data_IF_020996841043
#
_entry.id   IF_020996841043
#
_cell.length_a   1.000
_cell.length_b   1.000
_cell.length_c   1.000
_cell.angle_alpha   90.00
_cell.angle_beta   90.00
_cell.angle_gamma   90.00
#
_symmetry.space_group_name_H-M   'P 1'
#
loop_
_entity.id
_entity.type
_entity.pdbx_description
1 polymer ?
#
# COMPACT_ATOMS: atom_id res chain seq x y z
N UNK A 1 13.61 0.94 21.49
CA UNK A 1 12.86 -0.23 20.57
C UNK A 1 13.56 0.22 19.04
N UNK A 2 14.31 -1.18 18.68
CA UNK A 2 14.30 -1.35 17.71
C UNK A 2 13.30 -2.30 16.83
N UNK A 3 13.11 -1.90 15.58
CA UNK A 3 11.91 -2.91 15.18
C UNK A 3 12.42 -4.16 14.19
N UNK A 4 12.00 -5.35 14.69
CA UNK A 4 12.57 -6.33 14.20
C UNK A 4 12.37 -6.11 12.62
N UNK A 5 13.29 -6.70 11.53
CA UNK A 5 12.84 -7.15 10.47
C UNK A 5 11.80 -8.25 10.25
N UNK A 6 10.74 -8.00 9.03
CA UNK A 6 9.68 -9.42 8.96
C UNK A 6 10.02 -9.37 7.78
N UNK A 7 10.52 -11.31 7.88
CA UNK A 7 10.78 -11.95 6.22
C UNK A 7 9.10 -12.33 5.83
N UNK A 8 9.56 -11.98 4.63
CA UNK A 8 8.50 -12.24 3.46
C UNK A 8 8.35 -12.25 2.10
N UNK A 9 8.60 -12.96 1.32
CA UNK A 9 8.60 -13.54 -0.51
C UNK A 9 9.77 -13.02 -0.56
N UNK A 10 11.00 -13.47 -0.10
CA UNK A 10 12.95 -12.98 0.11
C UNK A 10 12.55 -11.87 0.32
N UNK A 11 12.45 -10.99 1.00
CA UNK A 11 12.56 -9.57 1.57
C UNK A 11 12.39 -9.72 2.95
N UNK A 12 13.33 -9.00 3.31
CA UNK A 12 13.37 -8.01 4.99
C UNK A 12 12.41 -7.33 4.42
N UNK A 13 11.21 -6.81 5.16
CA UNK A 13 10.58 -5.82 5.55
C UNK A 13 10.69 -4.92 6.82
N UNK A 14 10.87 -3.50 6.39
CA UNK A 14 10.92 -2.70 7.97
C UNK A 14 9.64 -2.36 8.94
N UNK A 15 8.86 -3.06 8.76
CA UNK A 15 7.78 -3.36 9.60
C UNK A 15 6.80 -4.47 9.11
N UNK A 16 6.30 -5.16 10.00
CA UNK A 16 4.88 -6.18 10.20
C UNK A 16 4.02 -5.33 9.57
N UNK A 17 3.48 -4.36 9.36
CA UNK A 17 2.71 -3.78 8.89
C UNK A 17 2.79 -3.59 7.17
N UNK A 18 4.17 -3.34 6.85
CA UNK A 18 4.57 -3.39 5.74
C UNK A 18 4.00 -4.74 4.87
N UNK A 19 4.77 -5.94 5.81
CA UNK A 19 4.29 -6.89 5.65
C UNK A 19 3.41 -7.64 4.75
N UNK A 20 2.35 -7.12 5.93
CA UNK A 20 1.00 -7.48 5.09
C UNK A 20 0.31 -7.05 4.93
N UNK A 21 0.89 -5.76 3.84
CA UNK A 21 0.53 -4.98 2.34
C UNK A 21 1.25 -5.91 1.52
N UNK A 22 2.33 -6.07 1.88
CA UNK A 22 2.95 -7.46 0.57
C UNK A 22 2.45 -8.37 0.40
N UNK A 23 1.47 -9.04 1.60
CA UNK A 23 0.73 -10.33 1.65
C UNK A 23 -0.55 -9.88 0.66
N UNK A 24 -0.83 -8.78 0.83
CA UNK A 24 -1.88 -8.14 0.42
C UNK A 24 -1.87 -8.22 -1.18
N UNK A 25 -1.30 -7.66 -1.75
CA UNK A 25 -0.95 -7.56 -3.22
C UNK A 25 -0.41 -8.54 -3.51
N UNK A 26 0.18 -9.39 -3.05
CA UNK A 26 0.26 -11.20 -3.33
C UNK A 26 -0.81 -12.05 -3.53
N UNK A 27 -1.30 -11.56 -2.95
CA UNK A 27 -2.72 -12.38 -2.72
C UNK A 27 -3.56 -12.49 -3.78
N UNK A 28 -3.54 -10.84 -3.99
CA UNK A 28 -4.43 -10.00 -5.09
C UNK A 28 -3.83 -10.05 -6.85
N UNK A 29 -2.66 -10.80 -6.83
CA UNK A 29 -1.80 -10.78 -7.82
C UNK A 29 -1.51 -9.82 -8.34
N UNK A 30 -1.76 -8.52 -7.83
CA UNK A 30 -0.55 -6.90 -8.12
C UNK A 30 0.84 -8.00 -8.15
N UNK A 31 1.03 -7.32 -9.14
CA UNK A 31 3.12 -6.61 -9.27
C UNK A 31 3.24 -5.35 -8.35
N UNK A 32 4.13 -5.70 -7.54
CA UNK A 32 4.89 -4.67 -6.86
C UNK A 32 6.54 -4.91 -6.68
N UNK A 33 6.69 -3.37 -6.30
CA UNK A 33 8.17 -3.62 -5.70
C UNK A 33 8.96 -2.87 -4.23
N UNK A 34 9.31 -3.66 -3.44
CA UNK A 34 9.24 -3.58 -2.20
C UNK A 34 10.81 -2.47 -2.28
N UNK A 35 10.49 -1.55 -1.71
CA UNK A 35 11.42 -0.41 -1.58
C UNK A 35 12.67 -0.24 -2.84
N UNK A 36 11.73 -0.23 -4.32
CA UNK A 36 12.32 0.13 -5.48
C UNK A 36 13.60 0.81 -5.84
N UNK A 37 13.39 1.85 -5.28
CA UNK A 37 15.11 2.90 -5.63
C UNK A 37 14.92 4.42 -4.63
N UNK A 38 15.58 4.96 -4.06
CA UNK A 38 15.56 6.28 -3.24
C UNK A 38 15.83 7.18 -4.00
N UNK A 39 15.19 8.54 -4.21
CA UNK A 39 14.97 9.75 -4.90
C UNK A 39 15.81 10.55 -3.60
N UNK A 40 16.16 12.06 -4.33
CA UNK A 40 17.03 12.56 -4.04
C UNK A 40 16.84 13.90 -4.33
N UNK A 41 16.50 14.94 -3.53
CA UNK A 41 15.75 16.56 -4.06
C UNK A 41 16.88 17.43 -4.26
N UNK A 42 16.80 18.42 -4.66
CA UNK A 42 18.12 19.20 -5.09
C UNK A 42 18.47 19.44 -3.46
N UNK A 43 17.95 19.94 -2.76
CA UNK A 43 19.11 20.05 -1.11
C UNK A 43 19.24 18.85 -0.33
N UNK A 44 19.60 17.56 -1.84
CA UNK A 44 19.94 16.59 -1.04
C UNK A 44 19.28 15.75 0.04
N UNK A 45 18.24 16.15 0.17
CA UNK A 45 17.00 15.36 1.25
C UNK A 45 16.47 14.27 0.08
N UNK A 46 16.70 12.74 0.93
CA UNK A 46 16.08 11.52 0.27
C UNK A 46 15.42 10.72 0.85
N UNK A 47 14.05 10.16 -0.46
CA UNK A 47 13.50 9.76 0.39
C UNK A 47 13.04 8.58 -0.41
N UNK A 48 12.46 7.50 0.36
CA UNK A 48 12.44 5.94 -0.46
C UNK A 48 11.25 5.32 0.09
N UNK A 49 9.95 5.33 -1.03
CA UNK A 49 8.80 4.71 -1.02
C UNK A 49 8.81 3.34 -0.61
N UNK A 50 7.52 2.75 0.02
CA UNK A 50 7.70 1.41 0.69
C UNK A 50 7.52 0.48 -0.29
N UNK A 51 7.05 0.88 -1.50
CA UNK A 51 6.28 0.52 -2.72
C UNK A 51 6.21 0.68 -4.04
N UNK A 52 6.57 0.23 -4.87
CA UNK A 52 5.64 0.56 -5.85
C UNK A 52 4.72 -0.08 -6.55
N UNK A 53 3.85 0.11 -7.51
CA UNK A 53 2.91 -1.26 -8.14
C UNK A 53 2.93 -0.32 -9.97
N UNK A 54 3.68 -0.89 -10.53
CA UNK A 54 4.10 -0.49 -11.83
C UNK A 54 2.51 -0.58 -12.80
N UNK A 55 1.82 -1.23 -12.48
CA UNK A 55 0.42 -1.53 -13.43
C UNK A 55 -0.77 -1.35 -12.79
N UNK A 56 -0.41 -0.22 -11.59
CA UNK A 56 -2.15 0.13 -10.56
C UNK A 56 -2.26 1.43 -11.70
N UNK A 57 -3.32 1.53 -11.71
CA UNK A 57 -3.69 3.35 -12.52
C UNK A 57 -4.22 4.20 -10.91
N UNK A 58 -4.11 4.98 -11.03
CA UNK A 58 -4.23 6.73 -10.22
C UNK A 58 -4.82 7.24 -10.90
N UNK A 59 -6.16 7.87 -10.04
CA UNK A 59 -7.09 8.62 -10.82
C UNK A 59 -7.60 8.85 -12.39
N UNK A 60 -7.63 7.29 -12.82
CA UNK A 60 -8.12 7.58 -14.23
C UNK A 60 -6.79 8.03 -15.08
N UNK A 61 -5.40 8.39 -14.54
CA UNK A 61 -4.74 9.13 -15.62
C UNK A 61 -3.43 7.85 -15.83
N UNK A 62 -2.68 7.46 -15.27
CA UNK A 62 -1.40 6.86 -15.86
C UNK A 62 -1.30 5.33 -15.11
N UNK A 63 -0.77 4.63 -15.53
CA UNK A 63 -0.32 3.09 -14.57
C UNK A 63 1.20 3.98 -13.66
N UNK A 64 1.27 3.42 -12.76
CA UNK A 64 2.94 3.37 -11.65
C UNK A 64 2.32 4.33 -10.21
N UNK A 65 2.53 3.61 -9.30
CA UNK A 65 1.92 4.44 -8.28
C UNK A 65 2.73 3.75 -7.38
N UNK A 66 3.35 4.72 -6.40
CA UNK A 66 3.97 4.50 -5.17
C UNK A 66 3.28 4.83 -4.02
N UNK A 67 3.61 3.75 -3.02
CA UNK A 67 2.93 3.64 -1.93
C UNK A 67 3.70 4.11 -0.44
N UNK A 68 3.19 4.70 0.52
CA UNK A 68 3.67 4.67 1.45
C UNK A 68 2.72 4.05 2.69
N UNK A 69 3.20 3.32 3.59
CA UNK A 69 2.99 2.80 4.84
C UNK A 69 2.86 3.29 5.96
N UNK A 70 1.67 3.66 6.51
CA UNK A 70 1.47 4.54 7.64
C UNK A 70 0.72 3.63 8.95
N UNK A 71 1.32 3.80 10.54
CA UNK A 71 0.06 3.15 11.08
C UNK A 71 -1.25 4.41 11.19
N UNK A 72 -2.42 3.22 11.88
CA UNK A 72 -3.72 4.31 11.38
C UNK A 72 -3.85 5.24 12.08
N UNK A 73 -3.08 5.71 13.44
CA UNK A 73 -3.04 6.83 14.72
C UNK A 73 -1.88 7.76 13.91
N UNK A 74 -1.39 8.29 12.63
CA UNK A 74 -0.48 8.84 12.24
C UNK A 74 -1.29 10.28 12.44
N UNK A 75 -0.16 10.83 13.27
CA UNK A 75 -0.83 12.37 14.10
C UNK A 75 -0.25 13.36 12.76
N UNK A 76 -1.50 14.26 12.26
CA UNK A 76 -1.48 15.25 11.33
C UNK A 76 -0.51 16.44 11.35
N UNK A 77 -0.28 16.39 12.62
CA UNK A 77 0.63 17.97 13.25
C UNK A 77 2.30 17.35 13.06
N UNK A 78 2.57 16.70 12.76
CA UNK A 78 4.03 15.93 12.57
C UNK A 78 4.48 15.64 11.18
N UNK A 79 3.32 15.96 10.07
CA UNK A 79 4.12 15.90 8.98
C UNK A 79 5.21 16.43 8.07
N UNK A 80 6.15 15.28 8.47
CA UNK A 80 7.76 15.30 7.70
C UNK A 80 7.49 15.09 5.93
N UNK A 81 6.32 14.24 6.17
CA UNK A 81 6.01 14.21 4.67
C UNK A 81 5.47 15.53 4.13
N UNK A 82 4.42 16.09 4.56
CA UNK A 82 3.73 17.32 3.66
C UNK A 82 4.83 18.65 3.51
N UNK A 83 5.54 18.54 5.41
CA UNK A 83 6.26 19.41 5.40
C UNK A 83 7.59 19.43 4.65
N UNK A 84 7.95 18.13 3.80
CA UNK A 84 9.24 18.13 3.22
C UNK A 84 8.93 17.40 2.08
N UNK A 85 8.53 15.95 2.19
CA UNK A 85 8.48 15.32 1.05
C UNK A 85 8.15 15.65 -0.09
N UNK A 86 6.46 15.96 0.39
CA UNK A 86 5.62 16.21 -0.97
C UNK A 86 5.58 17.92 -1.87
N UNK A 87 6.90 18.64 -0.94
CA UNK A 87 7.00 19.80 -1.56
C UNK A 87 7.73 19.43 -2.79
N UNK A 88 8.74 18.60 -2.93
CA UNK A 88 9.69 18.12 -4.42
C UNK A 88 9.70 16.49 -4.81
N UNK A 89 8.71 15.89 -4.24
CA UNK A 89 8.44 14.49 -4.87
C UNK A 89 7.16 14.29 -5.75
N UNK A 90 7.59 14.35 -7.17
CA UNK A 90 6.22 14.72 -8.09
C UNK A 90 5.77 13.61 -8.49
N UNK A 91 6.52 12.36 -8.12
CA UNK A 91 5.47 10.76 -8.62
C UNK A 91 4.18 10.79 -7.95
N UNK A 92 3.16 9.77 -8.64
CA UNK A 92 2.48 9.69 -8.16
C UNK A 92 2.41 8.89 -6.63
N UNK A 93 2.11 9.24 -5.86
CA UNK A 93 2.44 8.57 -4.53
C UNK A 93 0.87 8.63 -3.59
N UNK A 94 0.50 7.76 -3.08
CA UNK A 94 -0.48 7.07 -2.26
C UNK A 94 -0.05 6.99 -0.90
N UNK A 95 -0.43 7.42 0.24
CA UNK A 95 -0.59 6.68 1.70
C UNK A 95 -1.61 5.61 1.98
N UNK A 96 -1.12 4.72 2.32
CA UNK A 96 -2.17 3.62 3.73
C UNK A 96 -1.72 3.46 4.21
N UNK A 97 -2.61 3.78 5.59
CA UNK A 97 -2.75 3.91 6.10
C UNK A 97 -3.18 2.40 7.06
N UNK A 98 -2.65 2.29 8.10
CA UNK A 98 -3.67 1.01 8.82
C UNK A 98 -2.88 -0.31 8.15
N UNK A 99 -4.10 -1.37 8.60
CA UNK A 99 -3.98 -2.88 8.03
C UNK A 99 -4.64 -2.92 6.46
N UNK A 100 -4.83 -3.41 5.88
CA UNK A 100 -5.45 -3.78 4.66
C UNK A 100 -7.26 -3.72 4.96
N UNK A 101 -7.61 -4.41 6.42
CA UNK A 101 -8.65 -4.59 6.87
C UNK A 101 -9.62 -3.64 7.60
N UNK A 102 -8.28 -2.76 7.75
CA UNK A 102 -9.41 -1.35 9.28
C UNK A 102 -9.83 -0.55 8.66
N UNK A 103 -9.40 0.12 6.90
CA UNK A 103 -10.04 1.29 6.25
C UNK A 103 -11.34 0.31 5.63
N UNK A 104 -12.14 -0.30 5.88
CA UNK A 104 -13.09 -1.12 5.76
C UNK A 104 -14.16 0.17 6.62
N UNK A 105 -14.40 1.52 6.03
CA UNK A 105 -15.64 1.96 6.75
C UNK A 105 -16.77 1.80 6.19
N UNK A 106 -17.84 1.41 7.31
CA UNK A 106 -19.26 1.88 7.21
C UNK A 106 -19.61 0.59 6.34
N UNK A 107 -21.25 0.85 6.90
CA UNK A 107 -22.37 -0.64 6.06
C UNK A 107 -21.91 -1.07 4.92
N UNK A 108 -22.36 -1.92 4.57
CA UNK A 108 -22.42 -2.84 3.53
C UNK A 108 -22.99 -2.14 2.39
N UNK A 109 -24.25 -0.35 2.58
CA UNK A 109 -24.50 0.04 1.62
C UNK A 109 -24.22 1.33 1.04
N UNK A 110 -22.53 1.92 1.36
CA UNK A 110 -22.44 2.69 0.91
C UNK A 110 -21.47 2.26 0.08
N UNK A 111 -19.88 1.90 0.67
CA UNK A 111 -19.03 1.69 -0.09
C UNK A 111 -19.73 0.34 -1.12
N UNK A 112 -20.62 0.63 -2.06
CA UNK A 112 -20.76 -0.27 -3.53
C UNK A 112 -19.21 -1.64 -3.27
N UNK A 113 -20.24 -2.92 -3.19
CA UNK A 113 -19.69 -4.16 -3.33
C UNK A 113 -18.45 -4.26 -3.98
N UNK A 114 -17.19 -3.55 -4.41
CA UNK A 114 -16.70 -3.28 -5.22
C UNK A 114 -15.04 -2.68 -5.12
N UNK A 115 -14.69 -1.89 -3.67
CA UNK A 115 -13.49 -1.58 -3.29
C UNK A 115 -12.93 -1.62 -2.00
N UNK A 116 -11.97 -1.21 -1.52
CA UNK A 116 -11.58 -0.49 -0.30
C UNK A 116 -11.76 0.90 -0.31
N UNK A 117 -12.02 1.47 0.81
CA UNK A 117 -11.47 3.35 1.25
C UNK A 117 -10.30 3.18 1.94
N UNK A 118 -9.35 3.91 1.20
CA UNK A 118 -8.33 4.91 1.75
C UNK A 118 -8.40 5.50 2.27
N UNK A 119 -8.02 5.74 3.37
CA UNK A 119 -8.33 7.25 4.40
C UNK A 119 -6.05 7.79 4.45
N UNK A 120 -6.49 8.64 3.45
CA UNK A 120 -5.11 9.05 3.09
C UNK A 120 -5.50 10.20 4.13
N UNK A 121 -4.48 11.02 4.52
CA UNK A 121 -3.99 11.99 6.02
C UNK A 121 -4.70 13.21 5.17
N UNK A 122 -4.48 13.46 4.19
CA UNK A 122 -5.37 14.53 3.37
C UNK A 122 -7.20 14.17 3.42
N UNK A 123 -8.06 15.00 3.64
CA UNK A 123 -9.10 15.11 4.10
C UNK A 123 -9.87 14.23 3.18
N UNK A 124 -9.56 13.74 1.59
CA UNK A 124 -10.10 13.31 0.28
C UNK A 124 -9.68 11.26 0.42
N UNK A 125 -10.96 11.13 0.91
CA UNK A 125 -11.04 9.30 0.25
C UNK A 125 -11.46 8.84 -0.92
N UNK A 126 -10.41 7.82 -0.98
CA UNK A 126 -9.94 7.06 -2.41
C UNK A 126 -10.46 5.76 -2.17
N UNK A 127 -10.88 5.17 -3.04
CA UNK A 127 -11.20 3.76 -3.39
C UNK A 127 -9.73 2.84 -4.00
N UNK A 128 -9.41 1.79 -3.35
CA UNK A 128 -8.40 0.95 -4.04
C UNK A 128 -9.13 -0.25 -4.22
N UNK A 129 -9.31 -0.71 -5.98
CA UNK A 129 -10.12 -1.49 -6.22
C UNK A 129 -9.02 -2.66 -6.81
N UNK A 130 -9.51 -3.73 -7.35
CA UNK A 130 -9.58 -4.84 -8.43
C UNK A 130 -10.45 -5.19 -9.21
N UNK A 131 -9.92 -5.26 -10.50
CA UNK A 131 -11.27 -5.94 -11.69
C UNK A 131 -11.19 -7.21 -11.39
N UNK A 132 -12.63 -7.68 -11.32
CA UNK A 132 -13.27 -9.12 -11.62
C UNK A 132 -12.98 -9.58 -13.00
N UNK A 133 -12.86 -9.34 -13.64
CA UNK A 133 -12.69 -9.85 -14.88
C UNK A 133 -10.59 -9.68 -15.22
N UNK A 134 -10.56 -8.73 -15.12
CA UNK A 134 -8.62 -8.63 -16.07
C UNK A 134 -7.58 -8.34 -14.63
N UNK A 135 -7.97 -8.58 -13.42
CA UNK A 135 -7.23 -8.34 -12.53
C UNK A 135 -6.57 -6.90 -12.21
N UNK A 136 -7.21 -6.06 -13.12
CA UNK A 136 -6.33 -4.61 -13.02
C UNK A 136 -6.89 -4.13 -11.79
N UNK A 137 -5.75 -3.19 -10.91
CA UNK A 137 -5.70 -2.01 -9.64
C UNK A 137 -5.78 -1.21 -10.03
N UNK A 138 -6.65 0.03 -9.34
CA UNK A 138 -7.15 1.20 -9.94
C UNK A 138 -7.14 1.84 -8.18
N UNK A 139 -6.43 2.92 -7.79
CA UNK A 139 -6.93 3.97 -7.01
C UNK A 139 -7.81 5.29 -7.83
N UNK A 140 -8.77 5.66 -7.14
CA UNK A 140 -9.26 6.57 -7.09
C UNK A 140 -10.62 7.62 -6.41
N UNK A 141 -10.92 8.61 -6.72
CA UNK A 141 -11.70 9.20 -5.87
C UNK A 141 -13.28 8.40 -6.55
N UNK A 142 -14.35 8.62 -5.30
CA UNK A 142 -15.60 8.03 -4.80
C UNK A 142 -16.12 9.11 -6.14
N UNK A 143 -15.77 8.88 -7.20
CA UNK A 143 -16.43 9.73 -7.83
C UNK A 143 -16.65 9.71 -9.78
N UNK A 144 -17.05 9.97 -10.14
CA UNK A 144 -17.25 9.85 -11.75
C UNK A 144 -17.24 8.06 -12.42
N UNK A 145 -16.13 7.57 -13.29
CA UNK A 145 -15.82 6.40 -13.45
C UNK A 145 -15.15 5.37 -12.60
N UNK A 146 -15.45 5.54 -11.22
CA UNK A 146 -14.43 4.70 -10.12
C UNK A 146 -14.87 3.31 -9.68
N UNK A 147 -15.88 3.29 -10.30
CA UNK A 147 -16.79 1.51 -10.80
C UNK A 147 -16.42 1.03 -11.69
N UNK A 148 -16.23 1.74 -12.94
CA UNK A 148 -15.32 1.09 -14.27
C UNK A 148 -13.92 0.70 -14.42
N UNK A 149 -13.98 -0.46 -15.11
CA UNK A 149 -12.61 -1.04 -15.09
C UNK A 149 -12.21 -0.29 -16.34
N UNK A 150 -10.73 0.60 -16.41
CA UNK A 150 -10.09 1.43 -17.80
C UNK A 150 -9.85 0.52 -18.49
N UNK A 151 -9.46 -1.22 -18.61
CA UNK A 151 -9.39 -1.99 -19.52
C UNK A 151 -10.38 -2.80 -20.03
N UNK A 152 -10.86 -3.09 -19.45
CA UNK A 152 -12.20 -4.09 -19.57
C UNK A 152 -13.76 -3.47 -19.17
N UNK A 153 -14.84 -4.28 -19.76
CA UNK A 153 -16.33 -3.87 -19.15
C UNK A 153 -16.59 -4.85 -17.83
N UNK A 154 -15.56 -4.86 -17.01
CA UNK A 154 -15.41 -5.56 -15.67
C UNK A 154 -15.38 -4.64 -14.69
N UNK A 155 -16.27 -4.62 -13.46
CA UNK A 155 -16.63 -4.52 -12.27
C UNK A 155 -15.82 -4.59 -10.94
N UNK A 156 -15.51 -3.85 -10.02
CA UNK A 156 -15.09 -4.18 -8.73
C UNK A 156 -15.52 -5.78 -8.00
N UNK A 157 -14.27 -6.59 -7.66
CA UNK A 157 -13.89 -7.74 -6.86
C UNK A 157 -13.67 -7.62 -5.48
N UNK A 158 -14.87 -7.17 -5.01
CA UNK A 158 -14.95 -6.99 -3.15
C UNK A 158 -14.52 -8.57 -2.84
N UNK A 159 -14.98 -9.69 -3.07
CA UNK A 159 -14.83 -11.14 -2.43
C UNK A 159 -13.36 -11.16 -2.47
N UNK A 160 -12.51 -10.77 -3.71
CA UNK A 160 -11.15 -11.11 -3.76
C UNK A 160 -10.38 -10.39 -3.25
N UNK A 161 -10.99 -8.66 -3.31
CA UNK A 161 -10.19 -7.50 -1.97
C UNK A 161 -10.54 -8.32 -0.53
N UNK A 162 -11.79 -8.55 -0.13
CA UNK A 162 -11.35 -9.41 1.18
C UNK A 162 -11.50 -10.38 1.74
N UNK A 163 -10.59 -11.64 1.19
CA UNK A 163 -9.97 -12.73 0.73
C UNK A 163 -8.73 -12.24 0.96
N UNK A 164 -8.32 -11.57 0.33
CA UNK A 164 -6.63 -11.67 0.17
C UNK A 164 -6.15 -9.99 1.59
N UNK A 165 -7.32 -9.08 2.14
CA UNK A 165 -7.18 -8.71 3.49
C UNK A 165 -7.12 -9.71 4.45
N UNK A 166 -7.86 -10.70 4.65
CA UNK A 166 -7.96 -12.04 5.73
C UNK A 166 -6.73 -12.87 5.52
N UNK A 167 -6.26 -13.16 4.42
CA UNK A 167 -4.81 -13.70 4.12
C UNK A 167 -3.86 -12.61 5.09
N UNK A 168 -3.90 -11.30 4.52
CA UNK A 168 -2.81 -10.55 5.08
C UNK A 168 -2.98 -10.31 6.90
N UNK A 169 -4.20 -10.91 7.03
CA UNK A 169 -3.94 -10.43 8.68
C UNK A 169 -3.79 -11.53 9.68
N UNK A 170 -3.93 -12.94 8.74
CA UNK A 170 -3.59 -14.15 9.42
C UNK A 170 -2.67 -14.87 9.50
N UNK A 171 -2.08 -13.70 8.30
CA UNK A 171 -0.53 -14.36 7.91
C UNK A 171 1.27 -14.68 9.05
N UNK A 172 1.26 -15.23 9.74
CA UNK A 172 2.18 -15.44 10.68
C UNK A 172 3.33 -15.25 10.03
N UNK A 173 4.55 -14.27 10.24
CA UNK A 173 5.56 -13.87 9.87
C UNK A 173 6.51 -15.00 10.68
N UNK A 174 7.50 -15.88 10.18
CA UNK A 174 8.42 -16.35 11.34
C UNK A 174 9.11 -15.67 11.53
N UNK A 175 10.35 -15.54 12.87
CA UNK A 175 11.50 -14.92 13.11
C UNK A 175 12.58 -15.71 12.22
N UNK A 176 13.90 -14.81 11.56
CA UNK A 176 14.72 -15.69 11.18
C UNK A 176 15.63 -15.58 12.07
N UNK A 177 15.72 -16.21 13.30
CA UNK A 177 17.16 -16.31 14.46
C UNK A 177 18.83 -16.55 13.83
N UNK A 178 18.97 -15.83 12.44
CA UNK A 178 20.00 -16.54 12.10
C UNK A 178 21.49 -14.92 12.24
N UNK A 179 20.79 -14.56 13.36
CA UNK A 179 21.95 -13.02 13.24
C UNK A 179 22.66 -13.06 14.70
N UNK A 180 22.65 -13.92 15.36
CA UNK A 180 23.17 -13.91 16.67
C UNK A 180 25.07 -14.54 16.82
N UNK A 181 25.57 -15.46 15.42
CA UNK A 181 26.77 -15.70 15.38
C UNK A 181 27.77 -15.06 14.58
N UNK A 182 27.68 -13.28 14.66
CA UNK A 182 28.99 -12.66 13.84
C UNK A 182 29.54 -12.00 14.83
N UNK A 183 29.99 -12.43 15.78
CA UNK A 183 30.48 -11.85 17.07
C UNK A 183 31.35 -12.25 18.24
N UNK A 184 31.72 -13.68 17.69
CA UNK A 184 32.63 -14.71 18.07
C UNK A 184 33.46 -15.01 17.43
N UNK A 185 34.13 -14.16 16.70
CA UNK A 185 36.12 -15.06 16.33
C UNK A 185 37.14 -14.05 16.48
N UNK A 186 37.52 -14.18 17.45
CA UNK A 186 39.01 -13.89 17.59
C UNK A 186 39.86 -12.56 16.97
#
# INVERSE_FOLDING_TARGET
MKAIDTYFNCNYHRSRLEARWAVFFKALGIKYQYEPEGFVSANGSKYLPDFYLPETTLRGKSKGVYIEIKHQNYDKEYNVFENTISKWFTEPLVMFCGYPFQHIWGNWDDIQENGYQLVPPIDTYMLFWICNKCGHSKIEYMEGSYDECPICDGVGDSKKLMAAAHEAIVKRFEYDSFNTNINQRE
#
